data_IF_286313659094
#
_entry.id   IF_286313659094
#
_cell.length_a   1.000
_cell.length_b   1.000
_cell.length_c   1.000
_cell.angle_alpha   90.00
_cell.angle_beta   90.00
_cell.angle_gamma   90.00
#
_symmetry.space_group_name_H-M   'P 1'
#
loop_
_entity.id
_entity.type
_entity.pdbx_description
1 polymer ?
#
# COMPACT_ATOMS: atom_id res chain seq x y z
N UNK A 1 -4.94 -4.03 -8.82
CA UNK A 1 -5.01 -2.58 -9.71
C UNK A 1 -5.70 -1.44 -9.52
N UNK A 2 -5.60 -0.20 -9.60
CA UNK A 2 -5.76 1.16 -8.93
C UNK A 2 -7.19 1.40 -9.00
N UNK A 3 -7.80 1.89 -8.03
CA UNK A 3 -9.12 2.18 -7.22
C UNK A 3 -9.21 3.64 -6.52
N UNK A 4 -10.66 4.38 -6.20
CA UNK A 4 -10.94 5.05 -5.35
C UNK A 4 -11.17 4.18 -4.06
N UNK A 5 -10.43 4.28 -3.21
CA UNK A 5 -10.37 3.81 -1.92
C UNK A 5 -12.11 4.09 -1.14
N UNK A 6 -12.56 3.22 -0.17
CA UNK A 6 -13.57 3.72 1.04
C UNK A 6 -13.25 5.09 2.01
N UNK A 7 -13.98 5.37 1.99
CA UNK A 7 -13.92 6.33 3.34
C UNK A 7 -14.31 6.17 4.66
N UNK A 8 -13.23 6.25 5.55
CA UNK A 8 -12.84 5.86 7.32
C UNK A 8 -11.63 4.84 6.99
N UNK A 9 -11.56 4.74 5.62
CA UNK A 9 -10.50 3.28 6.77
C UNK A 9 -9.03 3.70 7.45
N UNK A 10 -8.65 3.11 8.41
CA UNK A 10 -7.96 2.93 8.97
C UNK A 10 -6.73 2.83 8.57
N UNK A 11 -5.80 3.84 7.66
CA UNK A 11 -4.54 3.96 7.56
C UNK A 11 -3.57 3.53 8.44
N UNK A 12 -2.12 2.99 8.16
CA UNK A 12 -0.96 2.93 8.76
C UNK A 12 -0.23 3.76 7.76
N UNK A 13 0.68 4.98 8.40
CA UNK A 13 1.78 5.75 7.60
C UNK A 13 3.07 4.92 7.65
N UNK A 14 4.15 4.88 6.56
CA UNK A 14 5.39 4.44 7.34
C UNK A 14 5.96 5.29 8.06
N UNK A 15 6.77 4.79 9.46
CA UNK A 15 7.13 5.56 10.22
C UNK A 15 8.78 6.28 9.69
N UNK A 16 9.09 5.76 8.59
CA UNK A 16 10.31 6.79 7.69
C UNK A 16 9.54 7.84 7.11
N UNK A 17 8.45 7.98 6.93
CA UNK A 17 7.65 8.89 6.41
C UNK A 17 8.83 10.41 6.69
N UNK A 18 8.94 11.27 6.25
CA UNK A 18 9.64 12.54 5.98
C UNK A 18 8.87 13.64 5.32
N UNK A 19 7.52 13.80 5.59
CA UNK A 19 6.17 14.77 4.70
C UNK A 19 6.82 14.72 3.38
N UNK A 20 7.17 13.67 2.56
CA UNK A 20 7.40 13.48 1.22
C UNK A 20 6.14 12.70 0.77
N UNK A 21 6.62 11.92 -0.24
CA UNK A 21 5.18 10.94 -0.91
C UNK A 21 5.10 9.81 -0.14
N UNK A 22 4.91 9.71 0.78
CA UNK A 22 4.89 8.23 2.12
C UNK A 22 3.97 7.59 1.81
N UNK A 23 4.36 6.29 1.75
CA UNK A 23 3.66 5.11 2.03
C UNK A 23 2.37 4.66 2.68
N UNK A 24 1.28 4.80 2.66
CA UNK A 24 0.17 4.40 3.46
C UNK A 24 -0.28 2.92 3.37
N UNK A 25 -0.51 2.02 4.30
CA UNK A 25 -1.58 1.05 4.08
C UNK A 25 -2.60 1.27 5.09
N UNK A 26 -3.47 0.00 4.23
CA UNK A 26 -5.27 -0.12 5.28
C UNK A 26 -5.42 -1.26 4.72
N UNK A 27 -6.23 -2.04 5.75
CA UNK A 27 -6.76 -3.38 5.92
C UNK A 27 -8.53 -3.34 6.15
N UNK A 28 -8.76 -4.05 5.10
CA UNK A 28 -10.49 -3.97 5.55
C UNK A 28 -11.06 -5.38 4.77
N UNK A 29 -11.35 -6.08 5.75
CA UNK A 29 -11.43 -7.31 5.68
C UNK A 29 -10.44 -8.05 5.00
N UNK A 30 -10.68 -8.52 3.95
CA UNK A 30 -9.58 -9.33 3.10
C UNK A 30 -8.79 -8.69 1.71
N UNK A 31 -9.16 -7.05 1.99
CA UNK A 31 -8.70 -6.29 1.00
C UNK A 31 -7.43 -5.11 1.15
N UNK A 32 -6.45 -5.29 0.83
CA UNK A 32 -5.64 -4.26 1.14
C UNK A 32 -5.09 -3.10 0.26
N UNK A 33 -5.27 -2.23 1.05
CA UNK A 33 -5.00 -0.66 0.08
C UNK A 33 -3.53 -0.01 0.15
N UNK A 34 -3.07 0.02 -0.70
CA UNK A 34 -1.27 0.89 -0.69
C UNK A 34 -1.82 1.82 -1.30
N UNK A 35 -1.39 3.12 -0.73
CA UNK A 35 -1.24 4.18 -1.74
C UNK A 35 -0.41 4.99 -1.00
N UNK A 36 -0.21 6.56 -1.47
CA UNK A 36 0.67 7.41 -0.90
C UNK A 36 -0.17 8.64 -0.17
N UNK A 37 0.77 9.20 0.31
CA UNK A 37 0.14 10.50 1.24
C UNK A 37 0.03 11.91 -0.18
N UNK A 38 0.67 11.79 -1.02
CA UNK A 38 0.19 13.14 -1.86
C UNK A 38 -0.72 12.78 -2.92
N UNK A 39 -1.23 11.90 -3.07
CA UNK A 39 -2.34 11.33 -4.16
C UNK A 39 -3.40 10.49 -2.74
N UNK A 40 -3.92 10.87 -2.00
CA UNK A 40 -4.83 10.31 -0.94
C UNK A 40 -6.34 10.07 -1.72
N UNK A 41 -6.61 9.74 -2.91
CA UNK A 41 -8.22 9.62 -3.49
C UNK A 41 -7.65 8.63 -4.50
N UNK A 42 -6.44 7.67 -4.55
CA UNK A 42 -6.35 6.29 -5.05
C UNK A 42 -5.31 5.87 -4.76
N UNK A 43 -5.41 4.41 -4.54
CA UNK A 43 -4.88 3.23 -4.26
C UNK A 43 -4.54 2.06 -5.09
N UNK A 44 -3.91 1.26 -4.94
CA UNK A 44 -3.59 0.18 -5.38
C UNK A 44 -4.75 -1.03 -4.61
N UNK A 45 -5.27 -1.57 -5.04
CA UNK A 45 -6.25 -3.19 -4.36
C UNK A 45 -5.54 -4.25 -4.41
N UNK A 46 -5.14 -5.23 -3.33
CA UNK A 46 -5.01 -6.82 -3.40
C UNK A 46 -5.72 -7.07 -2.62
N UNK A 47 -5.80 -8.69 -3.04
CA UNK A 47 -6.24 -9.65 -1.96
C UNK A 47 -5.47 -9.59 -0.74
N UNK A 48 -5.68 -10.86 -0.03
CA UNK A 48 -4.59 -10.24 1.37
C UNK A 48 -3.63 -11.54 0.86
N UNK A 49 -3.85 -12.41 -0.33
CA UNK A 49 -2.68 -13.54 -0.69
C UNK A 49 -2.06 -13.15 -1.47
N UNK A 50 -2.73 -11.95 -2.51
CA UNK A 50 -1.53 -10.70 -3.15
C UNK A 50 -1.03 -10.09 -2.72
N UNK A 51 -1.11 -9.45 -1.70
CA UNK A 51 -0.29 -9.03 -0.23
C UNK A 51 0.76 -9.56 0.36
N UNK A 52 0.40 -11.06 0.54
CA UNK A 52 1.61 -12.04 1.46
C UNK A 52 2.42 -12.01 0.07
N UNK A 53 1.94 -12.33 -1.08
CA UNK A 53 3.62 -12.78 -1.77
C UNK A 53 3.86 -11.86 -2.51
N UNK A 54 3.39 -10.45 -2.64
CA UNK A 54 4.27 -9.18 -2.94
C UNK A 54 5.00 -8.96 -2.22
N UNK A 55 4.66 -8.78 -0.59
CA UNK A 55 5.84 -8.29 0.53
C UNK A 55 7.12 -9.42 0.96
N UNK A 56 6.42 -11.00 0.49
CA UNK A 56 7.67 -12.12 0.42
C UNK A 56 8.81 -11.52 -1.04
N UNK A 57 8.12 -11.21 -1.89
CA UNK A 57 8.82 -10.88 -3.40
C UNK A 57 9.68 -9.49 -2.42
N UNK A 58 9.16 -8.42 -2.46
CA UNK A 58 10.40 -7.56 -1.97
C UNK A 58 11.08 -7.94 -0.72
N UNK A 59 10.83 -8.38 0.01
CA UNK A 59 11.67 -8.94 1.25
C UNK A 59 12.65 -9.99 0.62
N UNK A 60 12.70 -10.66 -0.30
CA UNK A 60 13.56 -11.55 -0.84
C UNK A 60 14.54 -11.13 -2.06
N UNK A 61 13.88 -9.50 -1.88
CA UNK A 61 14.65 -8.73 -3.03
C UNK A 61 14.55 -9.47 -4.57
N UNK A 62 13.59 -10.18 -4.67
CA UNK A 62 13.04 -10.50 -6.38
C UNK A 62 12.14 -9.63 -6.62
N UNK A 63 11.54 -8.49 -5.97
CA UNK A 63 11.07 -7.08 -6.66
C UNK A 63 11.57 -6.11 -5.84
N UNK A 64 12.16 -5.39 -6.79
CA UNK A 64 12.71 -4.31 -6.49
C UNK A 64 12.17 -2.68 -6.93
N UNK A 65 12.21 -1.66 -6.19
CA UNK A 65 11.99 -0.51 -7.31
C UNK A 65 12.72 0.08 -8.25
N UNK A 66 13.16 -0.23 -9.01
CA UNK A 66 14.06 0.59 -10.09
C UNK A 66 13.55 1.69 -10.36
N UNK A 67 14.33 2.59 -10.49
CA UNK A 67 14.51 3.92 -10.25
C UNK A 67 13.20 4.47 -12.09
#
# INVERSE_FOLDING_TARGET
>A
MTHIPPHGLDWRISSKCNGGACVRVAVDGDTVYLGDTKNPAVALRFTREQWQAFTADIASGAVSASR
#
